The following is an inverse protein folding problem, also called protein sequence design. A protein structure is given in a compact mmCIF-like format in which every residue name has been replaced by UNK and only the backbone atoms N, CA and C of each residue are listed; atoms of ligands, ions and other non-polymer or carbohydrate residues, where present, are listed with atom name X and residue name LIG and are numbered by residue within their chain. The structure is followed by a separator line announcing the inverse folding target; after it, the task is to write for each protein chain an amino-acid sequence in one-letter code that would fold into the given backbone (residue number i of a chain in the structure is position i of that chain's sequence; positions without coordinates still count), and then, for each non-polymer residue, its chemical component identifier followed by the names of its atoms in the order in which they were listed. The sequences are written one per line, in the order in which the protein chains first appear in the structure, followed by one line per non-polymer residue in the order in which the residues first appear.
data_IF_536790788977
#
_entry.id   IF_536790788977
#
_cell.length_a   1.000
_cell.length_b   1.000
_cell.length_c   1.000
_cell.angle_alpha   90.00
_cell.angle_beta   90.00
_cell.angle_gamma   90.00
#
_symmetry.space_group_name_H-M   'P 1'
#
loop_
_entity.id
_entity.type
_entity.pdbx_description
1 polymer ?
#
# COMPACT_ATOMS: atom_id res chain seq x y z
N UNK A 1 -21.66 -2.40 -102.34
CA UNK A 1 -21.67 -1.24 -101.88
C UNK A 1 -22.20 -0.93 -100.54
N UNK A 2 -21.21 -1.26 -100.01
CA UNK A 2 -20.93 -1.35 -98.01
C UNK A 2 -21.02 0.11 -97.59
N UNK A 3 -21.80 0.31 -96.92
CA UNK A 3 -21.81 2.01 -95.77
C UNK A 3 -20.73 1.76 -95.14
N UNK A 4 -19.82 2.73 -94.62
CA UNK A 4 -19.00 3.09 -93.79
C UNK A 4 -20.00 4.00 -92.77
N UNK A 5 -19.46 2.54 -91.15
CA UNK A 5 -20.47 3.12 -89.73
C UNK A 5 -19.02 3.95 -89.39
N UNK A 6 -19.00 5.33 -89.14
CA UNK A 6 -17.80 5.73 -88.26
C UNK A 6 -18.40 5.21 -86.24
N UNK A 7 -17.03 4.77 -85.83
CA UNK A 7 -17.62 4.35 -84.17
C UNK A 7 -17.21 5.87 -83.54
N UNK A 8 -17.63 6.21 -82.97
CA UNK A 8 -17.88 7.56 -81.82
C UNK A 8 -16.79 6.82 -80.55
N UNK A 9 -15.52 7.22 -80.27
CA UNK A 9 -14.89 6.84 -79.33
C UNK A 9 -15.46 7.54 -77.56
N UNK A 10 -16.36 7.22 -76.68
CA UNK A 10 -16.07 7.99 -75.97
C UNK A 10 -14.67 8.78 -75.33
N UNK A 11 -14.90 10.28 -74.71
CA UNK A 11 -13.20 10.54 -74.16
C UNK A 11 -12.99 10.16 -72.67
N UNK A 12 -12.31 9.07 -72.37
CA UNK A 12 -11.96 8.89 -71.26
C UNK A 12 -11.28 10.22 -70.25
N UNK A 13 -12.18 10.55 -68.98
CA UNK A 13 -11.91 11.63 -68.26
C UNK A 13 -10.58 10.76 -67.17
N UNK A 14 -9.64 11.00 -67.05
CA UNK A 14 -8.38 10.64 -66.32
C UNK A 14 -9.06 11.43 -65.32
N UNK A 15 -9.64 10.73 -64.06
CA UNK A 15 -9.77 10.79 -62.72
C UNK A 15 -8.57 10.38 -62.21
N UNK A 16 -7.79 11.86 -61.82
CA UNK A 16 -6.62 11.77 -60.96
C UNK A 16 -7.12 12.11 -59.42
N UNK A 17 -7.07 10.22 -59.32
CA UNK A 17 -7.26 9.92 -58.02
C UNK A 17 -5.93 10.31 -56.58
N UNK A 18 -6.12 10.93 -55.79
CA UNK A 18 -5.26 11.45 -55.15
C UNK A 18 -4.66 10.41 -54.30
N UNK A 19 -3.92 9.35 -53.61
CA UNK A 19 -3.63 8.77 -52.89
C UNK A 19 -4.20 8.83 -51.45
N UNK A 20 -4.78 8.57 -50.58
CA UNK A 20 -4.48 9.24 -48.94
C UNK A 20 -3.40 9.27 -48.71
N UNK A 21 -2.72 10.71 -48.24
CA UNK A 21 -1.83 10.47 -47.19
C UNK A 21 -2.13 9.97 -45.98
N UNK A 22 -1.78 8.66 -46.05
CA UNK A 22 -1.52 8.25 -44.68
C UNK A 22 -0.99 9.03 -43.62
N UNK A 23 -1.10 9.84 -42.83
CA UNK A 23 -0.85 10.87 -41.75
C UNK A 23 -0.11 9.75 -40.47
N UNK A 24 0.71 9.50 -40.60
CA UNK A 24 1.32 8.47 -39.74
C UNK A 24 1.21 9.03 -38.35
N UNK A 25 0.49 8.60 -37.54
CA UNK A 25 -0.06 8.47 -36.27
C UNK A 25 1.19 8.28 -35.37
N UNK A 26 1.91 9.61 -34.67
CA UNK A 26 3.44 9.46 -34.31
C UNK A 26 2.89 8.56 -33.00
N UNK A 27 3.67 7.57 -32.61
CA UNK A 27 3.57 6.35 -31.97
C UNK A 27 4.19 7.23 -30.72
N UNK A 28 3.38 7.50 -30.18
CA UNK A 28 3.45 8.18 -28.62
C UNK A 28 4.60 7.14 -27.79
N UNK A 29 6.11 7.30 -27.40
CA UNK A 29 6.64 5.98 -26.98
C UNK A 29 6.15 5.53 -25.84
N UNK A 30 6.28 4.42 -25.55
CA UNK A 30 5.38 3.19 -24.51
C UNK A 30 6.20 3.90 -23.62
N UNK A 31 5.57 4.07 -22.07
CA UNK A 31 5.78 4.18 -20.62
C UNK A 31 7.45 3.80 -20.57
N UNK A 32 7.23 2.13 -20.82
CA UNK A 32 8.93 1.98 -20.94
C UNK A 32 10.40 2.69 -21.71
N UNK A 33 9.70 2.58 -22.55
CA UNK A 33 10.57 3.34 -23.80
C UNK A 33 11.05 4.80 -23.21
N UNK A 34 9.92 5.24 -22.02
CA UNK A 34 10.48 6.78 -22.15
C UNK A 34 11.26 6.98 -20.50
N UNK A 35 10.70 5.67 -19.53
CA UNK A 35 11.73 4.98 -18.37
C UNK A 35 12.96 4.51 -18.58
N UNK A 36 13.28 4.19 -19.81
CA UNK A 36 14.47 3.36 -20.39
C UNK A 36 15.35 4.36 -20.73
N UNK A 37 15.01 6.02 -21.17
CA UNK A 37 15.33 6.78 -21.65
C UNK A 37 15.90 8.30 -20.36
N UNK A 38 15.17 7.50 -19.59
CA UNK A 38 15.37 8.91 -18.33
C UNK A 38 17.06 8.76 -17.41
N UNK A 39 17.16 9.62 -17.20
CA UNK A 39 18.47 9.89 -16.45
C UNK A 39 17.81 9.22 -14.99
N UNK A 40 19.40 8.80 -14.10
CA UNK A 40 19.10 7.85 -13.24
C UNK A 40 18.68 8.83 -12.02
N UNK A 41 18.34 10.19 -12.03
CA UNK A 41 18.47 11.54 -11.42
C UNK A 41 16.87 11.66 -11.53
N UNK A 42 16.46 11.61 -12.46
CA UNK A 42 14.84 11.53 -12.51
C UNK A 42 14.55 10.67 -12.57
N UNK A 43 14.75 9.39 -12.55
CA UNK A 43 13.96 7.91 -11.84
C UNK A 43 13.53 8.16 -10.19
N UNK A 44 15.05 8.40 -9.85
CA UNK A 44 14.90 8.95 -8.37
C UNK A 44 14.03 9.77 -8.04
N UNK A 45 14.04 10.71 -8.73
CA UNK A 45 13.11 11.83 -8.20
C UNK A 45 11.36 11.04 -8.16
N UNK A 46 11.17 10.72 -9.24
CA UNK A 46 9.87 10.45 -9.51
C UNK A 46 9.33 9.00 -8.45
N UNK A 47 10.24 8.04 -8.13
CA UNK A 47 10.22 7.34 -6.70
C UNK A 47 9.99 7.96 -5.35
N UNK A 48 10.93 8.97 -5.10
CA UNK A 48 10.52 9.71 -3.75
C UNK A 48 9.69 10.36 -3.81
N UNK A 49 9.26 10.73 -5.13
CA UNK A 49 7.60 11.77 -5.47
C UNK A 49 6.63 10.90 -4.96
N UNK A 50 6.73 9.34 -5.22
CA UNK A 50 5.10 8.77 -5.30
C UNK A 50 5.30 8.10 -3.82
N UNK A 51 6.80 7.42 -3.41
CA UNK A 51 7.04 7.87 -1.55
C UNK A 51 6.32 8.46 -0.95
N UNK A 52 7.15 10.00 -0.96
CA UNK A 52 6.29 11.35 -0.50
C UNK A 52 4.55 11.34 0.03
N UNK A 53 4.62 10.84 -1.46
CA UNK A 53 3.00 11.18 -1.72
C UNK A 53 2.32 10.38 -1.27
N UNK A 54 2.45 8.85 -1.19
CA UNK A 54 1.86 7.97 0.00
C UNK A 54 1.85 8.22 1.30
N UNK A 55 2.61 8.23 1.66
CA UNK A 55 3.14 8.81 3.53
C UNK A 55 2.40 10.20 2.78
N UNK A 56 2.48 11.25 2.49
CA UNK A 56 1.70 12.03 2.92
C UNK A 56 0.09 12.50 2.42
N UNK A 57 -0.21 11.46 1.71
CA UNK A 57 -1.95 11.14 2.11
C UNK A 57 -1.91 10.11 2.97
N UNK A 58 -1.09 9.52 3.75
CA UNK A 58 -1.84 8.82 4.70
C UNK A 58 -1.99 9.65 6.00
N UNK A 59 -1.09 10.89 5.98
CA UNK A 59 -0.99 11.32 7.27
C UNK A 59 -2.00 12.15 7.28
N UNK A 60 -2.03 13.59 5.80
CA UNK A 60 -3.45 13.96 5.23
C UNK A 60 -4.64 13.37 6.09
N UNK A 61 -4.88 12.18 5.51
CA UNK A 61 -6.18 11.48 5.69
C UNK A 61 -6.33 11.62 7.64
N UNK A 62 -5.47 11.78 8.48
CA UNK A 62 -5.35 11.03 9.91
C UNK A 62 -5.32 12.99 10.24
N UNK A 63 -4.97 14.03 9.93
CA UNK A 63 -4.97 15.13 10.07
C UNK A 63 -6.32 15.34 10.18
N UNK A 64 -6.94 15.43 8.92
CA UNK A 64 -8.57 15.91 7.85
C UNK A 64 -9.73 15.35 9.41
N UNK A 65 -9.25 13.79 9.40
CA UNK A 65 -10.21 13.57 9.85
C UNK A 65 -10.00 14.14 11.56
N UNK A 66 -8.80 14.14 12.42
CA UNK A 66 -9.06 14.69 13.81
C UNK A 66 -9.34 16.41 13.79
N UNK A 67 -9.01 17.02 12.18
CA UNK A 67 -9.71 18.55 12.67
C UNK A 67 -11.44 17.94 12.44
N UNK A 68 -11.85 17.28 11.67
CA UNK A 68 -13.48 17.44 11.91
C UNK A 68 -13.91 16.58 12.98
N UNK A 69 -13.52 15.76 13.80
CA UNK A 69 -13.96 15.56 15.43
C UNK A 69 -13.57 16.65 15.84
N UNK A 70 -12.49 17.72 15.98
CA UNK A 70 -12.25 18.58 17.00
C UNK A 70 -13.14 20.16 16.48
N UNK A 71 -13.83 19.99 15.32
CA UNK A 71 -14.63 20.84 14.89
C UNK A 71 -15.71 20.56 15.36
N UNK A 72 -16.23 19.29 14.98
CA UNK A 72 -17.52 18.96 15.69
C UNK A 72 -17.36 18.94 16.98
N UNK A 73 -16.85 19.14 17.92
CA UNK A 73 -16.86 19.02 19.11
C UNK A 73 -16.89 20.66 19.64
N UNK A 74 -15.93 21.48 19.05
CA UNK A 74 -16.82 22.61 19.05
C UNK A 74 -18.30 23.39 18.76
N UNK A 75 -18.41 22.65 17.94
CA UNK A 75 -20.17 23.23 17.67
C UNK A 75 -21.05 22.14 18.27
N UNK A 76 -20.03 21.76 19.73
CA UNK A 76 -21.58 20.85 20.65
C UNK A 76 -21.84 19.76 19.85
N UNK A 77 -21.59 19.28 18.41
CA UNK A 77 -21.88 18.11 18.07
C UNK A 77 -21.65 16.52 18.82
N UNK A 78 -22.39 16.22 19.42
CA UNK A 78 -22.48 15.13 20.42
C UNK A 78 -22.08 14.11 19.04
N UNK A 79 -21.09 13.53 18.42
CA UNK A 79 -20.69 12.32 18.40
C UNK A 79 -20.97 11.05 19.16
N UNK A 80 -21.81 9.91 18.53
CA UNK A 80 -21.46 8.79 19.71
C UNK A 80 -20.32 8.34 20.49
N UNK A 81 -19.20 9.06 20.14
CA UNK A 81 -17.89 9.42 20.84
C UNK A 81 -18.35 8.78 22.40
N UNK A 82 -19.18 9.44 22.84
CA UNK A 82 -19.48 9.17 24.48
C UNK A 82 -19.57 7.92 25.26
N UNK A 83 -19.91 6.67 24.11
CA UNK A 83 -19.88 5.62 25.14
C UNK A 83 -18.89 4.49 24.61
N UNK A 84 -18.14 4.64 24.05
CA UNK A 84 -16.88 3.42 24.09
C UNK A 84 -15.58 3.89 23.51
N UNK A 85 -14.13 3.83 23.92
CA UNK A 85 -13.43 4.12 23.51
C UNK A 85 -13.12 3.29 22.02
N UNK A 86 -12.98 1.84 22.00
CA UNK A 86 -12.94 0.91 21.28
C UNK A 86 -13.69 1.02 19.67
N UNK A 87 -14.94 1.34 20.17
CA UNK A 87 -15.62 1.74 18.83
C UNK A 87 -15.48 2.67 18.42
N UNK A 88 -15.24 4.10 18.69
CA UNK A 88 -14.54 5.33 18.06
C UNK A 88 -13.12 5.65 17.64
N UNK A 89 -12.11 4.75 17.97
CA UNK A 89 -10.71 3.80 17.12
C UNK A 89 -10.91 3.35 16.41
N UNK A 90 -12.41 2.29 16.35
CA UNK A 90 -12.01 1.33 15.54
C UNK A 90 -13.00 2.33 14.16
N UNK A 91 -13.98 2.79 14.18
CA UNK A 91 -14.75 3.68 13.19
C UNK A 91 -13.73 4.97 12.81
N UNK A 92 -12.92 5.64 13.13
CA UNK A 92 -12.05 6.64 13.07
C UNK A 92 -11.07 5.93 11.99
N UNK A 93 -10.15 4.70 12.73
CA UNK A 93 -9.64 3.75 11.73
C UNK A 93 -10.07 3.60 10.23
N UNK A 94 -11.48 2.90 10.19
CA UNK A 94 -11.98 2.93 8.57
C UNK A 94 -12.08 3.82 8.07
N UNK A 95 -12.52 5.21 8.59
CA UNK A 95 -12.34 6.31 7.81
C UNK A 95 -11.10 6.87 7.28
N UNK A 96 -9.90 6.92 8.28
CA UNK A 96 -8.81 6.93 8.11
C UNK A 96 -8.39 6.34 6.69
N UNK A 97 -8.02 4.96 6.58
CA UNK A 97 -7.92 3.83 5.78
C UNK A 97 -8.45 4.34 4.13
N UNK A 98 -9.83 4.48 4.58
CA UNK A 98 -10.53 5.13 3.54
C UNK A 98 -10.13 6.01 2.86
N UNK A 99 -10.39 7.14 3.06
CA UNK A 99 -9.55 8.80 2.44
C UNK A 99 -7.88 8.73 2.14
N UNK A 100 -7.74 7.34 3.19
CA UNK A 100 -5.69 7.75 2.54
C UNK A 100 -6.03 6.69 1.46
N UNK A 101 -6.70 5.92 1.48
CA UNK A 101 -6.77 5.07 -0.07
C UNK A 101 -7.44 5.95 -1.36
N UNK A 102 -8.37 6.80 -1.26
CA UNK A 102 -8.87 8.03 -1.62
C UNK A 102 -7.74 9.10 -2.07
N UNK A 103 -7.16 9.48 -1.04
CA UNK A 103 -6.26 10.42 -1.53
C UNK A 103 -5.15 9.78 -2.18
N UNK A 104 -4.34 8.97 -1.88
CA UNK A 104 -3.24 8.03 -2.40
C UNK A 104 -3.68 7.46 -4.13
N UNK A 105 -4.66 6.91 -4.16
CA UNK A 105 -5.03 6.12 -5.57
C UNK A 105 -5.49 6.81 -6.08
N UNK A 106 -7.43 7.61 -5.70
CA UNK A 106 -8.33 8.08 -6.17
C UNK A 106 -7.68 9.48 -6.84
N UNK A 107 -7.05 10.65 -5.85
CA UNK A 107 -6.97 11.49 -6.30
C UNK A 107 -5.91 11.75 -7.87
N UNK A 108 -5.26 11.37 -7.49
CA UNK A 108 -4.27 11.22 -9.18
C UNK A 108 -4.94 10.71 -10.08
N UNK A 109 -5.89 9.72 -9.70
CA UNK A 109 -6.42 9.14 -11.08
C UNK A 109 -7.69 10.04 -11.80
N UNK A 110 -8.17 10.53 -10.37
CA UNK A 110 -9.24 12.07 -11.13
C UNK A 110 -8.38 13.61 -11.41
N UNK A 111 -7.08 13.45 -11.30
CA UNK A 111 -6.79 14.67 -11.51
C UNK A 111 -5.74 14.38 -13.13
N UNK A 112 -5.22 13.54 -13.00
CA UNK A 112 -4.02 12.83 -13.81
C UNK A 112 -4.18 12.52 -14.65
N UNK A 113 -5.40 11.60 -14.50
CA UNK A 113 -5.62 10.02 -15.15
C UNK A 113 -4.88 8.81 -15.33
N UNK A 114 -4.26 9.19 -14.10
CA UNK A 114 -3.16 8.22 -13.79
C UNK A 114 -4.13 6.74 -13.55
N UNK A 115 -4.38 6.01 -14.22
CA UNK A 115 -4.93 4.77 -14.11
C UNK A 115 -3.96 3.40 -13.67
N UNK A 116 -4.40 3.09 -12.38
CA UNK A 116 -3.54 1.40 -12.16
C UNK A 116 -4.60 0.51 -12.67
N UNK A 117 -3.62 -0.77 -13.14
CA UNK A 117 -4.53 -2.12 -13.06
C UNK A 117 -4.70 -2.64 -12.04
N UNK A 118 -5.69 -3.60 -12.06
CA UNK A 118 -5.53 -4.24 -11.04
C UNK A 118 -4.19 -5.20 -10.93
N UNK A 119 -3.45 -6.13 -12.18
CA UNK A 119 -2.16 -6.41 -12.30
C UNK A 119 -1.00 -5.50 -11.52
N UNK A 120 -1.00 -4.04 -11.84
CA UNK A 120 -0.14 -3.07 -10.90
C UNK A 120 -0.53 -3.27 -9.50
N UNK A 121 -1.22 -3.10 -9.45
CA UNK A 121 -2.02 -3.31 -7.65
C UNK A 121 -1.69 -4.94 -6.97
N UNK A 122 -1.29 -5.69 -7.95
CA UNK A 122 -1.13 -7.00 -7.81
C UNK A 122 -2.49 -7.96 -7.09
N UNK A 123 -3.69 -7.72 -7.85
CA UNK A 123 -4.79 -7.98 -7.49
C UNK A 123 -5.52 -8.32 -8.43
N UNK A 124 -4.83 -8.87 -9.26
CA UNK A 124 -5.26 -10.02 -10.74
C UNK A 124 -5.88 -11.26 -10.45
N UNK A 125 -5.51 -11.35 -8.77
CA UNK A 125 -6.30 -12.59 -8.25
C UNK A 125 -7.28 -12.34 -7.32
N UNK A 126 -8.69 -12.71 -7.90
CA UNK A 126 -9.68 -12.05 -6.66
C UNK A 126 -9.85 -12.77 -5.27
N UNK A 127 -9.28 -14.12 -5.31
CA UNK A 127 -8.51 -15.05 -3.72
C UNK A 127 -7.03 -15.10 -3.63
N UNK A 128 -6.66 -14.86 -2.28
CA UNK A 128 -5.24 -16.02 -2.12
C UNK A 128 -5.35 -17.31 -2.56
N UNK A 129 -4.37 -17.77 -3.75
CA UNK A 129 -4.00 -19.34 -4.08
C UNK A 129 -3.24 -20.23 -2.66
N UNK A 130 -3.24 -21.29 -2.98
CA UNK A 130 -2.87 -22.45 -2.45
C UNK A 130 -1.49 -22.49 -1.82
N UNK A 131 -0.35 -21.50 -3.04
CA UNK A 131 0.80 -21.35 -2.67
C UNK A 131 0.78 -20.02 -1.95
N UNK A 132 0.32 -19.37 -2.02
CA UNK A 132 0.07 -17.58 -0.67
C UNK A 132 -0.50 -18.31 0.35
N UNK A 133 -1.38 -18.51 0.62
CA UNK A 133 -1.73 -19.87 1.89
C UNK A 133 -0.57 -20.46 2.15
N UNK A 134 0.38 -21.20 1.74
CA UNK A 134 1.27 -22.14 2.34
C UNK A 134 2.91 -21.42 2.52
N UNK A 135 3.04 -19.95 2.03
CA UNK A 135 4.10 -19.55 1.64
C UNK A 135 3.79 -18.71 3.13
N UNK A 136 3.03 -18.04 3.52
CA UNK A 136 2.94 -16.88 4.72
C UNK A 136 2.91 -17.10 6.03
N UNK A 137 3.27 -18.56 6.85
CA UNK A 137 3.62 -19.55 8.16
C UNK A 137 4.97 -19.68 7.72
N UNK A 138 5.59 -19.99 6.28
CA UNK A 138 6.96 -20.13 6.28
C UNK A 138 7.54 -18.50 6.40
N UNK A 139 7.44 -17.68 5.82
CA UNK A 139 7.78 -15.93 5.70
C UNK A 139 7.46 -15.54 7.33
N UNK A 140 6.81 -16.47 7.94
CA UNK A 140 6.19 -15.85 9.17
C UNK A 140 7.16 -15.92 9.81
N UNK A 141 7.91 -17.23 9.94
CA UNK A 141 8.73 -17.60 11.03
C UNK A 141 10.19 -17.12 10.69
N UNK A 142 10.44 -16.69 8.81
CA UNK A 142 11.56 -15.77 8.49
C UNK A 142 11.75 -14.98 9.10
N UNK A 143 10.57 -14.20 8.90
CA UNK A 143 10.49 -12.46 9.36
C UNK A 143 10.49 -12.46 10.55
N UNK A 144 10.28 -13.05 11.84
CA UNK A 144 10.44 -13.40 13.46
C UNK A 144 12.10 -13.66 13.78
N UNK A 145 12.65 -14.44 12.76
CA UNK A 145 14.20 -14.87 13.45
C UNK A 145 14.71 -13.84 12.64
N UNK A 146 14.57 -13.22 11.61
CA UNK A 146 15.23 -11.95 11.30
C UNK A 146 15.15 -10.41 11.91
N UNK A 147 13.83 -10.53 12.49
CA UNK A 147 13.65 -9.21 13.38
C UNK A 147 14.42 -9.49 14.50
N UNK A 148 14.23 -10.84 15.29
CA UNK A 148 15.11 -10.92 16.53
C UNK A 148 16.61 -10.81 16.75
N UNK A 149 17.08 -11.34 15.52
CA UNK A 149 18.69 -10.79 15.00
C UNK A 149 18.95 -9.49 14.61
N UNK A 150 18.25 -8.45 14.30
CA UNK A 150 18.23 -7.18 13.40
C UNK A 150 18.18 -6.59 15.12
N UNK A 151 17.26 -6.96 16.14
CA UNK A 151 16.88 -6.23 17.32
C UNK A 151 17.74 -6.34 18.32
N UNK A 152 18.72 -7.70 17.88
CA UNK A 152 19.79 -7.96 18.96
C UNK A 152 20.90 -7.11 18.80
N UNK A 153 21.09 -7.02 17.21
CA UNK A 153 22.84 -6.45 16.97
C UNK A 153 21.94 -5.17 16.95
N UNK A 154 20.86 -4.26 16.61
CA UNK A 154 20.54 -2.92 17.14
C UNK A 154 20.78 -2.71 18.87
N UNK A 155 20.02 -3.09 19.39
CA UNK A 155 20.66 -3.04 20.65
C UNK A 155 22.21 -3.29 21.25
N UNK A 156 22.71 -3.95 20.34
CA UNK A 156 24.22 -3.96 21.03
C UNK A 156 25.09 -2.56 20.31
N UNK A 157 24.47 -2.14 19.40
CA UNK A 157 24.65 -0.62 18.70
C UNK A 157 25.07 0.61 18.74
N UNK A 158 23.20 0.88 19.18
CA UNK A 158 22.43 1.72 18.84
C UNK A 158 21.99 2.49 20.18
N UNK A 159 21.41 3.41 20.49
CA UNK A 159 20.63 3.55 22.05
C UNK A 159 19.65 3.46 21.72
N UNK A 160 18.84 2.35 20.84
CA UNK A 160 17.72 2.07 20.58
C UNK A 160 17.11 0.92 21.99
N UNK A 161 15.41 1.93 22.68
CA UNK A 161 15.21 1.03 23.57
C UNK A 161 14.50 -0.54 22.59
N UNK A 162 14.93 -1.59 22.45
CA UNK A 162 14.38 -2.40 22.01
C UNK A 162 13.07 -3.52 22.40
N UNK A 163 13.02 -2.89 24.15
CA UNK A 163 11.58 -3.20 24.90
C UNK A 163 10.70 -2.54 24.77
N UNK A 164 10.82 -1.21 24.40
CA UNK A 164 9.88 -0.39 24.37
C UNK A 164 8.66 -0.63 23.51
N UNK A 165 6.99 -0.53 24.62
CA UNK A 165 6.08 -1.36 24.33
C UNK A 165 5.60 -0.38 23.27
N UNK A 166 5.20 -1.00 21.70
CA UNK A 166 4.50 -0.62 20.99
C UNK A 166 3.41 0.11 21.25
N UNK A 167 2.63 1.74 20.76
CA UNK A 167 1.01 2.09 21.21
C UNK A 167 0.78 1.82 19.73
N UNK A 168 -0.53 0.74 20.20
CA UNK A 168 -1.70 0.13 18.95
C UNK A 168 -2.88 0.70 18.87
N UNK A 169 -3.18 2.01 20.17
CA UNK A 169 -3.94 2.44 20.20
C UNK A 169 -5.63 2.07 20.55
N UNK A 170 -5.17 0.48 20.83
CA UNK A 170 -6.31 0.46 21.62
C UNK A 170 -6.34 -0.37 22.95
N UNK A 171 -6.76 0.54 24.00
CA UNK A 171 -6.67 0.41 25.74
C UNK A 171 -7.83 0.17 26.35
N UNK A 172 -7.51 -0.32 27.41
CA UNK A 172 -8.69 -0.73 28.31
C UNK A 172 -9.55 -1.95 27.72
N UNK A 173 -9.53 -2.81 26.65
CA UNK A 173 -10.42 -3.65 26.61
C UNK A 173 -10.73 -4.62 27.45
N UNK A 174 -12.25 -4.02 28.10
CA UNK A 174 -12.77 -5.20 29.26
C UNK A 174 -14.07 -5.77 28.04
N UNK A 175 -14.17 -6.03 27.82
CA UNK A 175 -15.78 -6.80 26.71
C UNK A 175 -15.15 -7.34 25.54
N UNK A 176 -16.21 -8.20 25.64
CA UNK A 176 -16.18 -9.31 24.39
C UNK A 176 -15.84 -8.42 23.15
N UNK A 177 -16.69 -7.93 22.70
CA UNK A 177 -17.36 -7.23 21.67
C UNK A 177 -16.04 -5.94 21.07
N UNK A 178 -15.21 -5.65 21.92
CA UNK A 178 -14.26 -4.50 22.74
C UNK A 178 -13.07 -5.33 21.57
N UNK A 179 -13.33 -6.86 22.21
CA UNK A 179 -11.66 -7.30 21.55
C UNK A 179 -12.06 -8.00 20.53
N UNK A 180 -12.93 -7.98 19.98
CA UNK A 180 -13.58 -8.35 18.14
C UNK A 180 -13.41 -7.07 17.51
N UNK A 181 -13.49 -5.90 17.93
CA UNK A 181 -13.42 -4.28 17.01
C UNK A 181 -12.17 -4.17 17.15
N UNK A 182 -10.98 -4.66 18.23
CA UNK A 182 -9.77 -4.51 18.21
C UNK A 182 -9.04 -5.66 17.47
N UNK A 183 -9.51 -6.38 17.10
CA UNK A 183 -8.86 -7.51 16.27
C UNK A 183 -9.80 -7.46 15.02
N UNK A 184 -10.57 -7.24 14.43
CA UNK A 184 -11.30 -6.49 13.32
C UNK A 184 -10.25 -5.07 12.96
N UNK A 185 -9.45 -4.35 13.38
CA UNK A 185 -9.28 -3.34 13.30
C UNK A 185 -7.79 -3.77 12.99
N UNK A 186 -7.04 -4.27 13.81
CA UNK A 186 -5.58 -4.64 14.01
C UNK A 186 -5.22 -5.83 13.05
N UNK A 187 -5.77 -6.57 13.14
CA UNK A 187 -5.41 -8.13 12.32
C UNK A 187 -6.36 -8.38 10.97
N UNK A 188 -7.45 -7.19 10.77
CA UNK A 188 -7.74 -7.20 9.03
C UNK A 188 -7.67 -6.23 8.36
N UNK A 189 -8.40 -5.32 9.21
CA UNK A 189 -8.42 -4.12 8.14
C UNK A 189 -7.30 -3.26 7.67
N UNK A 190 -6.45 -2.97 8.88
CA UNK A 190 -5.15 -2.62 8.95
C UNK A 190 -4.02 -3.29 7.88
N UNK A 191 -3.92 -4.72 8.00
CA UNK A 191 -3.35 -5.17 7.06
C UNK A 191 -3.93 -5.34 5.46
N UNK A 192 -5.18 -5.18 5.55
CA UNK A 192 -5.33 -5.43 4.11
C UNK A 192 -5.09 -4.00 3.57
N UNK A 193 -5.48 -2.91 4.19
CA UNK A 193 -5.24 -1.33 3.76
C UNK A 193 -3.90 -1.20 3.58
N UNK A 194 -3.30 -1.15 4.30
CA UNK A 194 -1.76 -0.91 4.21
C UNK A 194 -0.97 -1.94 3.21
N UNK A 195 -1.62 -3.00 3.07
CA UNK A 195 -1.20 -3.90 1.65
C UNK A 195 -1.23 -3.59 0.67
N UNK A 196 -3.01 -2.69 0.28
CA UNK A 196 -3.19 -2.08 -0.87
C UNK A 196 -2.32 -1.14 -1.01
N UNK A 197 -2.27 -0.38 0.35
CA UNK A 197 -1.56 0.76 -0.39
C UNK A 197 -0.13 0.90 -0.24
N UNK A 198 0.78 0.16 0.23
CA UNK A 198 2.29 -0.03 -0.01
C UNK A 198 2.58 -1.05 -0.87
N UNK A 199 1.90 -2.20 -1.45
CA UNK A 199 2.83 -3.18 -1.63
C UNK A 199 1.70 -3.32 -3.18
N UNK A 200 0.61 -2.57 -3.28
CA UNK A 200 -0.28 -2.69 -4.67
C UNK A 200 0.10 -1.40 -5.05
N UNK A 201 -0.23 -0.29 -4.82
CA UNK A 201 0.04 1.03 -5.38
C UNK A 201 1.49 1.70 -5.28
N UNK A 202 2.19 1.88 -4.38
CA UNK A 202 3.82 2.47 -3.90
C UNK A 202 4.76 1.68 -5.03
N UNK A 203 4.65 -0.21 -4.33
CA UNK A 203 5.41 -0.94 -4.97
C UNK A 203 5.05 -0.95 -6.27
N UNK A 204 4.10 -1.11 -7.12
CA UNK A 204 3.57 -1.00 -8.35
C UNK A 204 4.20 0.41 -9.17
N UNK A 205 4.04 1.28 -8.46
CA UNK A 205 4.44 2.83 -8.85
C UNK A 205 6.07 2.80 -8.92
N UNK A 206 6.35 2.07 -7.80
CA UNK A 206 8.36 2.08 -8.21
C UNK A 206 8.68 0.94 -8.59
N UNK A 207 8.11 -0.29 -9.13
CA UNK A 207 8.44 -0.98 -10.47
C UNK A 207 9.13 -0.31 -11.18
N UNK A 208 8.26 1.01 -11.98
CA UNK A 208 8.05 1.15 -13.10
C UNK A 208 9.24 1.67 -13.30
N UNK A 209 10.19 2.72 -12.36
CA UNK A 209 10.80 3.07 -12.42
C UNK A 209 12.35 2.61 -11.69
N UNK A 210 12.11 1.15 -10.47
CA UNK A 210 13.85 0.78 -10.00
C UNK A 210 13.61 -0.66 -10.44
N UNK A 211 14.63 -1.57 -10.29
CA UNK A 211 14.66 -2.99 -10.16
C UNK A 211 14.01 -3.83 -8.63
N UNK A 212 13.59 -5.30 -8.45
CA UNK A 212 13.06 -5.51 -7.67
C UNK A 212 13.55 -5.05 -6.19
N UNK A 213 15.13 -5.43 -5.91
CA UNK A 213 15.57 -5.27 -4.85
C UNK A 213 15.08 -3.52 -4.48
N UNK A 214 15.59 -2.54 -4.96
CA UNK A 214 15.76 -1.13 -4.64
C UNK A 214 13.89 -0.86 -4.10
N UNK A 215 12.82 -1.18 -5.05
CA UNK A 215 11.30 -1.42 -4.87
C UNK A 215 10.66 -2.08 -3.63
N UNK A 216 11.53 -3.07 -3.29
CA UNK A 216 11.42 -3.62 -2.09
C UNK A 216 12.18 -2.85 -0.82
N UNK A 217 13.15 -2.22 -0.87
CA UNK A 217 14.04 -1.59 -0.26
C UNK A 217 13.06 -0.35 0.04
N UNK A 218 12.87 0.48 -0.96
CA UNK A 218 12.09 1.80 -0.72
C UNK A 218 10.92 1.91 -0.49
N UNK A 219 9.66 0.57 -0.70
CA UNK A 219 8.95 0.72 -0.36
C UNK A 219 8.67 0.07 1.71
N UNK A 220 9.84 -0.62 2.09
CA UNK A 220 10.04 -1.22 3.12
C UNK A 220 10.21 0.49 3.81
N UNK A 221 11.68 0.62 3.87
CA UNK A 221 11.64 2.31 4.02
C UNK A 221 10.24 3.13 4.82
N UNK A 222 10.11 3.46 3.82
CA UNK A 222 8.67 4.28 4.04
C UNK A 222 7.58 3.38 4.73
N UNK A 223 7.04 2.54 4.46
CA UNK A 223 6.47 1.74 5.31
C UNK A 223 6.69 1.73 7.08
N UNK A 224 7.96 0.85 7.43
CA UNK A 224 8.41 1.13 8.85
C UNK A 224 8.22 3.18 9.23
N UNK A 225 9.29 3.52 8.53
CA UNK A 225 8.84 5.60 8.45
C UNK A 225 7.62 5.12 9.22
N UNK A 226 6.69 5.30 8.62
CA UNK A 226 5.02 5.57 8.97
C UNK A 226 4.90 5.24 10.74
N UNK A 227 5.23 4.44 10.88
CA UNK A 227 5.42 3.79 12.34
C UNK A 227 6.20 4.33 13.32
N UNK A 228 6.72 5.12 13.20
CA UNK A 228 7.89 6.12 13.82
C UNK A 228 7.29 6.61 14.83
N UNK A 229 6.71 7.03 14.43
CA UNK A 229 5.38 8.27 14.74
C UNK A 229 4.33 7.60 15.90
N UNK A 230 3.89 7.30 17.27
CA UNK A 230 3.08 7.48 17.44
C UNK A 230 1.91 8.39 18.72
N UNK A 231 2.40 9.87 18.31
CA UNK A 231 1.75 10.48 19.00
C UNK A 231 2.26 12.26 19.08
N UNK A 232 2.20 13.38 20.02
CA UNK A 232 2.84 14.63 19.98
C UNK A 232 3.72 14.44 21.32
N UNK A 233 3.26 14.02 22.37
CA UNK A 233 3.87 13.26 23.84
C UNK A 233 4.25 12.13 23.97
N UNK A 234 4.38 11.48 22.63
CA UNK A 234 5.34 10.54 22.68
C UNK A 234 6.83 10.23 22.31
N UNK A 235 7.50 9.11 22.93
CA UNK A 235 9.05 9.24 22.08
C UNK A 235 8.52 7.89 20.98
N UNK A 236 9.60 8.79 19.93
CA UNK A 236 10.14 8.02 18.74
C UNK A 236 10.04 6.98 18.78
N UNK A 237 9.18 5.63 18.22
CA UNK A 237 9.03 4.47 17.95
C UNK A 237 9.91 3.37 17.51
N UNK A 238 11.24 3.98 17.94
CA UNK A 238 12.65 3.75 16.65
C UNK A 238 12.59 1.74 16.46
N UNK A 239 12.42 0.87 17.53
CA UNK A 239 11.99 -0.47 17.71
C UNK A 239 10.92 -1.10 16.79
N UNK A 240 9.58 -0.49 16.91
CA UNK A 240 8.33 -0.95 16.03
C UNK A 240 9.00 -0.34 14.49
N UNK A 241 9.05 0.85 14.20
CA UNK A 241 9.84 0.95 13.21
C UNK A 241 11.21 0.56 12.12
N UNK A 242 11.77 -0.29 13.34
CA UNK A 242 12.94 -1.31 12.26
C UNK A 242 11.97 -2.91 12.09
N UNK A 243 11.05 -3.09 13.25
CA UNK A 243 10.65 -4.65 13.32
C UNK A 243 9.68 -4.43 11.78
N UNK A 244 9.23 -3.52 11.70
CA UNK A 244 8.06 -2.85 10.71
C UNK A 244 9.06 -2.98 9.35
N UNK A 245 10.20 -2.10 9.75
CA UNK A 245 11.31 -2.63 7.93
C UNK A 245 11.42 -4.05 7.73
N UNK A 246 11.68 -4.52 8.88
CA UNK A 246 12.31 -5.66 8.33
C UNK A 246 10.93 -7.27 7.81
N UNK A 247 9.67 -6.72 8.86
CA UNK A 247 8.75 -7.58 7.94
C UNK A 247 8.50 -7.21 6.69
N UNK A 248 8.20 -5.59 6.79
CA UNK A 248 8.27 -5.24 5.41
C UNK A 248 8.96 -5.63 3.88
N UNK A 249 10.17 -6.05 4.18
CA UNK A 249 11.04 -6.89 2.87
C UNK A 249 10.69 -8.20 2.91
N UNK A 250 9.89 -9.13 3.87
CA UNK A 250 9.68 -10.26 4.01
C UNK A 250 8.43 -9.77 2.65
N UNK A 251 7.32 -9.25 3.06
CA UNK A 251 6.69 -9.05 2.87
C UNK A 251 6.57 -8.91 1.54
N UNK A 252 7.54 -7.73 1.13
CA UNK A 252 7.58 -7.52 -0.64
C UNK A 252 8.44 -8.26 -1.23
N UNK A 253 9.30 -9.23 -0.88
CA UNK A 253 9.56 -10.37 -1.23
C UNK A 253 8.23 -11.34 -1.57
N UNK A 254 7.55 -11.80 -0.84
CA UNK A 254 6.01 -12.18 -1.41
C UNK A 254 5.70 -11.84 -2.54
N UNK A 255 5.67 -10.24 -2.55
CA UNK A 255 4.53 -9.60 -3.75
C UNK A 255 5.65 -9.71 -4.85
N UNK A 256 6.77 -10.22 -4.76
CA UNK A 256 7.65 -9.82 -6.22
C UNK A 256 8.09 -11.55 -6.53
N UNK A 257 7.77 -12.71 -6.04
CA UNK A 257 7.40 -13.98 -5.83
C UNK A 257 6.76 -14.56 -6.66
N UNK A 258 5.12 -13.60 -6.04
CA UNK A 258 3.91 -14.52 -5.94
C UNK A 258 3.40 -13.57 -7.12
N UNK A 259 3.78 -12.25 -7.42
CA UNK A 259 3.03 -11.46 -8.61
C UNK A 259 1.78 -10.85 -7.96
N UNK A 260 0.75 -11.18 -6.55
CA UNK A 260 -0.16 -11.14 -5.77
C UNK A 260 0.45 -9.66 -4.18
N UNK A 261 -0.21 -9.06 -3.76
CA UNK A 261 -0.69 -8.80 -2.24
C UNK A 261 -1.16 -10.20 -1.61
N UNK A 262 -1.68 -11.09 -1.59
CA UNK A 262 -2.61 -11.74 -1.01
C UNK A 262 -1.57 -12.60 -0.51
N UNK A 263 -0.10 -12.95 -0.52
CA UNK A 263 0.62 -13.54 0.03
C UNK A 263 1.15 -12.50 1.65
N UNK A 264 1.18 -11.41 1.08
CA UNK A 264 2.07 -10.22 1.58
C UNK A 264 0.32 -9.96 3.23
N UNK A 265 -0.58 -10.33 2.69
CA UNK A 265 -1.53 -9.67 3.35
C UNK A 265 -1.84 -11.22 4.49
N UNK A 266 -2.01 -12.20 4.03
CA UNK A 266 -1.94 -13.22 4.88
C UNK A 266 -0.61 -13.38 6.38
N UNK A 267 0.57 -13.12 6.06
CA UNK A 267 1.89 -13.19 6.18
C UNK A 267 1.58 -11.92 7.37
N UNK A 268 1.10 -10.74 7.01
CA UNK A 268 0.77 -9.39 7.57
C UNK A 268 -0.10 -9.74 9.08
N UNK A 269 -1.56 -10.38 8.50
CA UNK A 269 -2.51 -10.77 9.32
C UNK A 269 -2.09 -11.77 10.24
N UNK A 270 -1.48 -12.93 9.95
CA UNK A 270 -0.51 -13.65 11.05
C UNK A 270 0.18 -13.05 11.64
N UNK A 271 1.28 -12.50 11.56
CA UNK A 271 2.47 -11.69 12.13
C UNK A 271 1.30 -10.71 13.43
N UNK A 272 0.20 -10.27 12.90
CA UNK A 272 -0.89 -9.13 13.64
C UNK A 272 -1.74 -10.19 14.75
N UNK A 273 -1.80 -11.46 13.96
CA UNK A 273 -2.52 -12.05 14.54
C UNK A 273 -1.79 -12.98 15.72
N UNK A 274 -1.37 -13.28 15.82
CA UNK A 274 0.07 -13.99 16.79
C UNK A 274 0.47 -12.48 18.04
N UNK A 275 0.47 -11.46 17.54
CA UNK A 275 0.95 -10.70 18.63
C UNK A 275 -0.28 -10.19 19.10
N UNK A 276 -1.77 -10.05 18.49
CA UNK A 276 -2.77 -9.88 18.90
C UNK A 276 -3.36 -10.94 20.40
N UNK A 277 -2.97 -12.18 19.59
CA UNK A 277 -3.38 -13.28 20.91
C UNK A 277 -2.48 -13.39 21.76
N UNK A 278 -1.30 -12.94 21.66
CA UNK A 278 -0.03 -13.01 22.92
C UNK A 278 -0.66 -11.43 23.94
N UNK A 279 -0.88 -10.33 23.44
CA UNK A 279 -1.16 -9.32 24.13
C UNK A 279 -2.93 -9.28 24.71
N UNK A 280 -3.58 -9.90 24.08
CA UNK A 280 -5.40 -9.84 24.67
C UNK A 280 -5.70 -10.87 24.93
N UNK A 281 -5.24 -12.55 24.33
CA UNK A 281 -5.61 -13.44 24.39
C UNK A 281 -5.42 -14.49 25.44
N UNK A 282 -3.68 -14.58 25.46
CA UNK A 282 -3.15 -15.01 26.35
C UNK A 282 -3.41 -15.09 27.63
N UNK A 283 -3.60 -13.41 28.16
CA UNK A 283 -3.51 -13.42 29.88
C UNK A 283 -4.64 -13.70 30.16
N UNK A 284 -5.89 -14.00 29.57
CA UNK A 284 -7.09 -14.13 29.80
C UNK A 284 -7.15 -15.92 30.23
N UNK A 285 -5.79 -16.38 29.52
CA UNK A 285 -6.05 -18.26 29.57
C UNK A 285 -4.68 -18.19 30.83
N UNK A 286 -4.47 -17.34 31.49
CA UNK A 286 -3.64 -16.88 32.47
C UNK A 286 -2.07 -17.18 31.99
N UNK A 287 -1.51 -17.40 30.48
CA UNK A 287 -0.87 -17.51 29.95
C UNK A 287 0.24 -16.21 30.29
N UNK A 288 0.83 -15.68 31.31
CA UNK A 288 1.71 -14.62 31.28
C UNK A 288 3.20 -14.90 30.27
N UNK A 289 2.89 -14.07 29.50
CA UNK A 289 4.23 -13.49 29.21
C UNK A 289 5.27 -12.65 30.28
N UNK A 290 5.41 -13.98 31.01
CA UNK A 290 6.57 -12.98 32.38
C UNK A 290 7.87 -13.36 31.57
N UNK A 291 8.37 -11.67 31.27
CA UNK A 291 9.43 -11.50 31.20
C UNK A 291 9.38 -10.98 32.21
N UNK A 292 10.68 -11.19 33.56
CA UNK A 292 11.11 -11.12 34.39
C UNK A 292 12.38 -9.64 34.29
#
# INVERSE_FOLDING_TARGET
MIKSIKTDAPEEKKVHAKAPKFRGKKQTPTLAHKVATMSLGRRASYGLGFAAWVAASFIAAQFILLAIVLIGAQLNISLPVALNETVFQTVLSVFVYILALLLAIGLPWRIFGWKMTLRDLGLEQTLPRWRDIALAPAFLVLSLVATGIVMYVIGLVLPVDVDAEQQIGFENISQRYEMLLAFFTLVILAPICEEVLFRGYLYGQLRRFYNTTWTIALSSLVFGAMHLYAGPDMPLQWNVMIGTVVLAVFIGALRAITGSIWAGILLHMLKNGVAFFLLFVAPLLGISMMAQ
#
